data_IF_269546482471
#
_entry.id   IF_269546482471
#
_cell.length_a   1.000
_cell.length_b   1.000
_cell.length_c   1.000
_cell.angle_alpha   90.00
_cell.angle_beta   90.00
_cell.angle_gamma   90.00
#
_symmetry.space_group_name_H-M   'P 1'
#
loop_
_entity.id
_entity.type
_entity.pdbx_description
1 polymer ?
#
# COMPACT_ATOMS: atom_id res chain seq x y z
N UNK A 1 -12.55 -3.42 -13.87
CA UNK A 1 -12.41 -3.79 -11.86
C UNK A 1 -11.71 -3.10 -11.62
N UNK A 2 -9.91 -3.97 -11.53
CA UNK A 2 -9.15 -3.31 -10.07
C UNK A 2 -8.52 -1.58 -10.36
N UNK A 3 -8.40 -1.21 -12.13
CA UNK A 3 -8.66 0.09 -11.87
C UNK A 3 -9.85 1.16 -12.13
N UNK A 4 -10.82 0.46 -11.83
CA UNK A 4 -12.14 1.05 -11.31
C UNK A 4 -11.70 1.53 -9.90
N UNK A 5 -11.11 0.72 -8.88
CA UNK A 5 -10.97 0.29 -7.90
C UNK A 5 -10.35 1.86 -7.07
N UNK A 6 -8.60 1.68 -8.29
CA UNK A 6 -8.04 2.24 -8.05
C UNK A 6 -8.75 3.89 -8.43
N UNK A 7 -9.26 4.49 -9.06
CA UNK A 7 -10.56 5.20 -9.47
C UNK A 7 -10.83 5.99 -8.31
N UNK A 8 -12.13 5.16 -7.65
CA UNK A 8 -12.72 5.15 -6.61
C UNK A 8 -11.80 5.47 -4.95
N UNK A 9 -10.53 4.75 -4.81
CA UNK A 9 -9.53 4.98 -3.60
C UNK A 9 -9.20 6.43 -4.13
N UNK A 10 -8.61 6.58 -5.41
CA UNK A 10 -8.11 8.43 -5.69
C UNK A 10 -9.13 9.44 -5.63
N UNK A 11 -10.62 9.34 -5.66
CA UNK A 11 -11.66 10.04 -5.22
C UNK A 11 -11.82 10.72 -3.68
N UNK A 12 -11.21 9.56 -2.97
CA UNK A 12 -12.05 9.26 -1.76
C UNK A 12 -10.83 9.62 -0.73
N UNK A 13 -9.37 8.77 -0.92
CA UNK A 13 -8.12 9.19 -0.30
C UNK A 13 -7.23 10.15 -1.10
N UNK A 14 -7.35 10.54 -2.32
CA UNK A 14 -6.09 10.83 -3.38
C UNK A 14 -5.09 9.88 -3.54
N UNK A 15 -4.28 10.31 -4.51
CA UNK A 15 -3.02 9.57 -5.37
C UNK A 15 -1.98 9.65 -4.19
N UNK A 16 -1.89 9.52 -2.86
CA UNK A 16 -0.75 9.85 -2.03
C UNK A 16 -0.90 8.67 -1.06
N UNK A 17 -2.41 7.87 -1.22
CA UNK A 17 -2.65 7.14 -0.05
C UNK A 17 -3.27 5.53 -1.05
N UNK A 18 -2.57 6.10 -1.92
CA UNK A 18 -2.87 4.31 -2.84
C UNK A 18 -1.71 3.49 -2.79
N UNK A 19 -1.32 1.55 -2.79
CA UNK A 19 -0.80 1.26 -3.17
C UNK A 19 -0.67 0.26 -3.81
N UNK A 20 0.03 -1.30 -4.12
CA UNK A 20 -0.41 -2.30 -4.92
C UNK A 20 -0.24 -3.63 -3.80
N UNK A 21 -1.16 -4.75 -3.78
CA UNK A 21 -1.29 -5.42 -2.64
C UNK A 21 -2.25 -6.71 -3.52
N UNK A 22 -1.63 -7.40 -4.47
CA UNK A 22 -2.68 -8.28 -5.39
C UNK A 22 -2.86 -9.85 -4.95
N UNK A 23 -1.84 -10.16 -3.56
CA UNK A 23 -1.87 -11.56 -3.14
C UNK A 23 -1.85 -12.61 -3.39
N UNK A 24 -0.96 -12.74 -4.69
CA UNK A 24 -0.76 -13.18 -5.75
C UNK A 24 0.13 -15.09 -4.33
N UNK A 25 -0.88 -16.53 -5.16
CA UNK A 25 -0.15 -17.31 -4.59
C UNK A 25 -1.47 -17.63 -3.25
N UNK A 26 -1.75 -16.17 -2.94
CA UNK A 26 -2.59 -16.68 -1.34
C UNK A 26 -4.18 -16.61 -1.86
N UNK A 27 -4.65 -16.40 -3.39
CA UNK A 27 -6.47 -16.48 -3.46
C UNK A 27 -6.14 -17.15 -4.44
N UNK A 28 -7.88 -17.82 -4.83
CA UNK A 28 -7.89 -18.13 -6.21
C UNK A 28 -7.35 -17.54 -7.29
N UNK A 29 -7.46 -17.59 -8.70
CA UNK A 29 -6.87 -16.59 -9.93
C UNK A 29 -7.25 -15.35 -10.12
N UNK A 30 -6.67 -14.66 -10.06
CA UNK A 30 -7.03 -13.17 -10.19
C UNK A 30 -7.64 -12.79 -11.16
N UNK A 31 -7.93 -11.47 -11.35
CA UNK A 31 -9.06 -11.03 -12.21
C UNK A 31 -7.77 -11.47 -13.72
N UNK A 32 -8.89 -11.39 -14.89
CA UNK A 32 -8.61 -11.36 -16.30
C UNK A 32 -7.21 -10.22 -16.82
N UNK A 33 -6.41 -10.68 -16.82
CA UNK A 33 -5.39 -9.88 -17.63
C UNK A 33 -4.36 -9.14 -16.15
N UNK A 34 -4.55 -10.01 -15.22
CA UNK A 34 -4.01 -9.73 -13.98
C UNK A 34 -3.25 -11.04 -13.17
N UNK A 35 -2.99 -12.53 -14.11
CA UNK A 35 -3.01 -13.70 -13.55
C UNK A 35 -1.72 -14.04 -12.18
N UNK A 36 -0.80 -13.30 -12.82
CA UNK A 36 0.35 -13.57 -12.22
C UNK A 36 1.70 -12.06 -11.94
N UNK A 37 2.26 -12.68 -11.64
CA UNK A 37 3.17 -11.07 -11.15
C UNK A 37 3.74 -10.65 -12.02
N UNK A 38 4.30 -11.10 -13.59
CA UNK A 38 4.65 -10.42 -14.96
C UNK A 38 3.21 -9.32 -14.88
N UNK A 39 2.11 -9.40 -14.69
CA UNK A 39 0.92 -8.69 -15.54
C UNK A 39 0.64 -7.12 -14.80
N UNK A 40 1.62 -6.91 -13.57
CA UNK A 40 1.45 -5.45 -13.30
C UNK A 40 1.62 -4.76 -14.48
N UNK A 41 2.76 -4.79 -15.14
CA UNK A 41 2.40 -3.04 -16.62
C UNK A 41 1.22 -3.48 -17.50
N UNK A 42 0.90 -4.38 -17.42
CA UNK A 42 -0.89 -4.19 -17.82
C UNK A 42 -1.74 -3.33 -17.18
N UNK A 43 -2.17 -3.78 -15.78
CA UNK A 43 -2.31 -2.52 -14.94
C UNK A 43 -2.14 -1.32 -15.01
N UNK A 44 -0.85 -0.78 -14.85
CA UNK A 44 -0.17 0.85 -15.21
C UNK A 44 -0.20 1.29 -16.39
N UNK A 45 -0.29 0.15 -17.34
CA UNK A 45 -1.03 0.75 -18.83
C UNK A 45 -2.33 1.21 -18.63
N UNK A 46 -3.27 0.89 -18.42
CA UNK A 46 -4.41 0.92 -18.04
C UNK A 46 -4.39 2.14 -17.84
N UNK A 47 -4.18 2.22 -16.17
CA UNK A 47 -4.26 3.71 -15.90
C UNK A 47 -3.67 4.83 -16.45
N UNK A 48 -2.36 4.71 -16.97
CA UNK A 48 -1.81 5.96 -18.12
C UNK A 48 -2.84 6.04 -19.11
N UNK A 49 -3.62 5.28 -19.67
CA UNK A 49 -4.45 5.53 -20.84
C UNK A 49 -5.36 6.23 -19.74
N UNK A 50 -5.78 6.09 -18.63
CA UNK A 50 -7.10 6.84 -18.04
C UNK A 50 -6.91 8.19 -17.81
N UNK A 51 -5.51 9.07 -18.12
CA UNK A 51 -5.14 9.92 -17.19
C UNK A 51 -4.13 9.97 -16.65
N UNK A 52 -3.83 9.28 -15.95
CA UNK A 52 -3.11 9.18 -14.49
C UNK A 52 -1.28 9.62 -15.27
N UNK A 53 -0.91 10.56 -14.24
CA UNK A 53 0.76 10.80 -14.73
C UNK A 53 1.59 9.83 -14.25
N UNK A 54 3.38 10.10 -15.03
CA UNK A 54 3.81 9.14 -14.85
C UNK A 54 4.29 9.07 -13.20
N UNK A 55 3.78 10.37 -12.69
CA UNK A 55 4.17 10.85 -11.37
C UNK A 55 3.03 10.13 -10.57
N UNK A 56 2.14 10.32 -10.94
CA UNK A 56 0.53 9.00 -9.95
C UNK A 56 1.17 7.76 -10.15
N UNK A 57 1.69 7.30 -11.49
CA UNK A 57 2.24 5.84 -11.68
C UNK A 57 3.31 5.51 -10.76
N UNK A 58 4.23 6.68 -10.49
CA UNK A 58 5.38 6.05 -9.44
C UNK A 58 4.93 6.07 -8.35
N UNK A 59 3.95 6.57 -7.46
CA UNK A 59 3.09 6.69 -6.36
C UNK A 59 2.62 5.74 -5.87
N UNK A 60 1.50 5.21 -7.04
CA UNK A 60 1.05 3.86 -6.75
C UNK A 60 2.14 2.62 -6.65
N UNK A 61 2.87 2.48 -7.79
CA UNK A 61 3.80 1.61 -7.60
C UNK A 61 5.16 1.54 -6.68
N UNK A 62 5.14 2.54 -6.06
CA UNK A 62 6.69 2.22 -4.56
C UNK A 62 6.46 3.58 -4.07
N UNK A 63 6.42 4.98 -4.34
CA UNK A 63 7.28 6.11 -3.51
C UNK A 63 5.93 6.32 -2.65
N UNK A 64 4.55 5.91 -2.43
CA UNK A 64 3.82 6.06 -1.24
C UNK A 64 4.14 4.77 0.19
N UNK A 65 4.34 3.58 -0.90
CA UNK A 65 4.87 2.75 0.39
C UNK A 65 6.01 2.86 0.68
N UNK A 66 7.26 3.37 0.37
CA UNK A 66 8.47 3.78 0.70
C UNK A 66 8.26 4.84 1.63
N UNK A 67 7.17 5.97 1.36
CA UNK A 67 7.04 7.81 2.37
C UNK A 67 6.24 6.60 3.53
N UNK A 68 4.96 5.79 3.73
CA UNK A 68 4.91 5.43 4.66
C UNK A 68 5.41 4.75 5.32
N UNK A 69 6.73 3.80 4.94
CA UNK A 69 7.30 3.04 5.83
C UNK A 69 8.95 4.16 6.40
N UNK A 70 9.21 5.06 5.50
CA UNK A 70 10.12 5.86 6.14
C UNK A 70 9.96 6.62 7.53
N UNK A 71 8.08 7.38 7.02
CA UNK A 71 7.52 7.49 8.09
C UNK A 71 7.26 6.82 9.63
N UNK A 72 7.19 5.57 9.19
CA UNK A 72 7.01 4.20 10.55
C UNK A 72 8.53 4.13 11.29
N UNK A 73 9.79 4.36 10.23
CA UNK A 73 11.01 4.24 11.08
C UNK A 73 11.30 5.49 11.81
N UNK A 74 10.79 7.03 11.03
CA UNK A 74 11.02 7.74 12.04
C UNK A 74 10.29 7.97 13.49
N UNK A 75 9.16 7.50 13.48
CA UNK A 75 8.49 7.31 14.49
C UNK A 75 9.02 6.17 15.43
N UNK A 76 9.40 5.11 15.08
CA UNK A 76 9.94 4.28 16.07
C UNK A 76 11.06 4.80 16.69
N UNK A 77 11.88 4.97 15.67
CA UNK A 77 13.10 5.55 16.41
C UNK A 77 12.75 6.78 17.89
N UNK A 78 12.01 7.81 17.63
CA UNK A 78 11.69 8.59 18.19
C UNK A 78 10.96 7.77 19.28
N UNK A 79 10.17 7.08 19.30
CA UNK A 79 9.62 6.42 20.35
C UNK A 79 10.56 5.41 21.53
N UNK A 80 11.69 4.95 20.79
CA UNK A 80 12.72 4.02 21.03
C UNK A 80 13.63 5.10 22.13
N UNK A 81 13.62 6.02 21.75
CA UNK A 81 14.49 7.11 22.27
C UNK A 81 13.44 7.49 23.86
N UNK A 82 12.13 7.65 23.96
CA UNK A 82 11.46 8.01 24.70
C UNK A 82 10.96 7.38 25.63
N UNK A 83 10.83 5.79 25.30
CA UNK A 83 10.42 4.83 26.08
C UNK A 83 11.40 3.44 26.04
N UNK A 84 11.06 2.75 27.13
CA UNK A 84 11.99 1.68 27.32
C UNK A 84 10.50 0.75 26.36
N UNK A 85 10.94 -0.60 25.93
CA UNK A 85 10.07 -1.69 25.27
C UNK A 85 9.08 -2.38 25.88
N UNK A 86 7.76 -2.23 25.33
CA UNK A 86 6.99 -2.91 26.90
C UNK A 86 6.97 -4.20 27.31
N UNK A 87 7.50 -4.44 28.55
CA UNK A 87 7.65 -5.64 28.89
C UNK A 87 5.95 -6.38 29.30
N UNK A 88 4.88 -5.62 29.18
CA UNK A 88 4.11 -6.31 29.64
C UNK A 88 3.29 -7.33 28.73
N UNK A 89 2.80 -8.34 29.30
CA UNK A 89 1.97 -9.43 28.99
C UNK A 89 0.22 -9.09 28.65
N UNK A 90 0.10 -10.03 27.48
CA UNK A 90 -1.64 -9.64 26.76
C UNK A 90 -2.27 -9.67 28.13
N UNK A 91 -2.42 -10.54 29.14
CA UNK A 91 -3.43 -10.58 30.06
C UNK A 91 -3.37 -9.54 31.08
N UNK A 92 -2.06 -8.25 31.06
CA UNK A 92 -1.96 -7.73 31.84
C UNK A 92 -2.48 -5.86 31.00
N UNK A 93 -2.19 -5.90 29.71
CA UNK A 93 -2.43 -5.26 28.70
C UNK A 93 -4.28 -5.06 28.81
N UNK A 94 -4.77 -5.95 28.80
CA UNK A 94 -6.60 -5.94 28.93
C UNK A 94 -7.18 -5.04 30.20
N UNK A 95 -6.47 -4.71 31.17
CA UNK A 95 -7.00 -4.67 32.44
C UNK A 95 -6.93 -2.97 32.57
N UNK A 96 -6.54 -2.03 31.40
CA UNK A 96 -6.79 -0.87 31.60
C UNK A 96 -7.31 -0.04 30.28
#
# INVERSE_FOLDING_TARGET
DVADHIDHIRQIAGIDHIGLGADYDGMPPGPVGLEDVSTYPALLRELLVRGYSDEDIAKIAGDNILRVLSQAEIVAKNLQHENEPADLLLEEAGSS
#
